data_IF_681158926904
#
_entry.id   IF_681158926904
#
_cell.length_a   1.000
_cell.length_b   1.000
_cell.length_c   1.000
_cell.angle_alpha   90.00
_cell.angle_beta   90.00
_cell.angle_gamma   90.00
#
_symmetry.space_group_name_H-M   'P 1'
#
loop_
_entity.id
_entity.type
_entity.pdbx_description
1 polymer ?
#
# COMPACT_ATOMS: atom_id res chain seq x y z
N UNK A 1 14.39 -22.40 2.89
CA UNK A 1 12.63 -22.46 2.18
C UNK A 1 11.73 -21.42 2.19
N UNK A 2 10.69 -21.29 1.62
CA UNK A 2 9.67 -20.52 1.93
C UNK A 2 8.79 -20.87 2.89
N UNK A 3 8.67 -19.75 3.97
CA UNK A 3 7.76 -19.94 5.29
C UNK A 3 6.51 -18.78 4.67
N UNK A 4 5.37 -19.58 5.31
CA UNK A 4 4.21 -19.39 5.02
C UNK A 4 3.43 -18.72 6.22
N UNK A 5 3.36 -17.66 5.64
CA UNK A 5 2.53 -16.56 7.13
C UNK A 5 1.17 -16.41 7.13
N UNK A 6 0.57 -17.07 7.79
CA UNK A 6 -1.48 -16.76 7.77
C UNK A 6 -1.74 -16.43 9.17
N UNK A 7 -2.86 -15.55 8.81
CA UNK A 7 -4.06 -15.44 9.85
C UNK A 7 -3.60 -14.54 10.77
N UNK A 8 -3.48 -14.49 12.25
CA UNK A 8 -2.54 -13.46 13.12
C UNK A 8 -1.17 -13.79 13.15
N UNK A 9 -0.40 -14.42 12.53
CA UNK A 9 1.06 -14.76 12.70
C UNK A 9 1.12 -13.46 11.50
N UNK A 10 0.64 -13.12 10.31
CA UNK A 10 0.63 -11.78 9.36
C UNK A 10 0.92 -10.71 10.12
N UNK A 11 -0.23 -10.78 10.99
CA UNK A 11 -0.05 -9.15 12.18
C UNK A 11 0.53 -8.82 13.13
N UNK A 12 1.49 -9.56 13.85
CA UNK A 12 2.63 -9.84 14.49
C UNK A 12 3.25 -9.76 14.03
N UNK A 13 3.56 -10.04 12.75
CA UNK A 13 4.88 -9.83 11.31
C UNK A 13 5.06 -8.26 11.26
N UNK A 14 4.17 -7.59 11.05
CA UNK A 14 3.69 -6.71 10.70
C UNK A 14 3.40 -5.61 11.36
N UNK A 15 3.22 -5.94 12.87
CA UNK A 15 4.20 -4.86 13.94
C UNK A 15 5.53 -5.17 14.31
N UNK A 16 5.90 -6.43 14.31
CA UNK A 16 7.63 -6.52 13.97
C UNK A 16 8.04 -5.88 13.11
N UNK A 17 8.26 -5.60 11.80
CA UNK A 17 8.56 -4.95 11.21
C UNK A 17 8.78 -3.45 11.53
N UNK A 18 7.41 -3.08 12.16
CA UNK A 18 7.09 -1.66 12.43
C UNK A 18 7.60 -1.13 13.80
N UNK A 19 7.52 -2.42 15.06
CA UNK A 19 8.40 -1.80 16.24
C UNK A 19 9.44 -2.26 16.76
N UNK A 20 10.22 -2.98 15.81
CA UNK A 20 11.50 -4.07 15.72
C UNK A 20 12.85 -3.63 15.08
N UNK A 21 12.11 -3.53 13.83
CA UNK A 21 13.20 -2.58 13.17
C UNK A 21 13.97 -0.92 13.40
N UNK A 22 15.50 -1.12 13.72
CA UNK A 22 15.66 0.46 13.78
C UNK A 22 15.97 1.20 12.77
N UNK A 23 14.62 1.78 12.41
CA UNK A 23 14.76 2.67 11.26
C UNK A 23 15.40 3.90 11.29
N UNK A 24 15.64 4.73 12.88
CA UNK A 24 16.29 5.63 12.84
C UNK A 24 15.47 6.85 12.83
N UNK A 25 16.38 7.71 12.10
CA UNK A 25 15.55 9.37 11.71
C UNK A 25 15.30 9.16 10.04
N UNK A 26 14.13 9.01 9.58
CA UNK A 26 13.98 8.99 8.68
C UNK A 26 12.69 10.48 8.19
N UNK A 27 13.00 10.71 6.64
CA UNK A 27 11.59 11.88 6.15
C UNK A 27 10.35 11.55 6.05
N UNK A 28 10.77 10.05 5.22
CA UNK A 28 9.89 9.18 4.75
C UNK A 28 9.75 7.39 5.23
N UNK A 29 8.36 6.90 5.64
CA UNK A 29 8.76 5.50 5.30
C UNK A 29 7.96 5.20 4.79
N UNK A 30 7.73 4.74 3.10
CA UNK A 30 7.55 3.81 2.49
C UNK A 30 6.73 2.52 2.86
N UNK A 31 5.19 2.11 2.52
CA UNK A 31 5.11 0.50 2.84
C UNK A 31 4.70 0.17 1.47
N UNK A 32 4.82 -0.72 0.86
CA UNK A 32 4.42 -1.76 -0.55
C UNK A 32 3.91 -2.89 0.41
N UNK A 33 2.19 -2.72 0.23
CA UNK A 33 1.35 -3.29 0.47
C UNK A 33 1.03 -4.01 -0.76
N UNK A 34 0.16 -5.54 -0.22
CA UNK A 34 0.18 -6.70 -1.18
C UNK A 34 -0.93 -6.14 -1.59
N UNK A 35 -1.54 -6.55 -3.07
CA UNK A 35 -2.57 -5.75 -3.99
C UNK A 35 -3.76 -6.04 -2.98
N UNK A 36 -5.13 -5.23 -3.24
CA UNK A 36 -6.05 -6.06 -3.25
C UNK A 36 -6.29 -5.25 -1.43
N UNK A 37 -7.94 -5.37 -1.13
CA UNK A 37 -8.27 -5.08 0.07
C UNK A 37 -8.02 -6.01 1.04
N UNK A 38 -7.03 -6.38 1.56
CA UNK A 38 -6.60 -7.41 2.34
C UNK A 38 -6.83 -6.93 4.11
N UNK A 39 -6.53 -7.68 4.96
CA UNK A 39 -6.31 -7.91 6.26
C UNK A 39 -4.97 -5.99 6.77
N UNK A 40 -3.97 -7.01 5.76
CA UNK A 40 -2.81 -6.32 5.77
C UNK A 40 -2.82 -4.79 6.13
N UNK A 41 -3.69 -4.02 4.99
CA UNK A 41 -3.88 -2.88 5.06
C UNK A 41 -3.97 -2.29 6.38
N UNK A 42 -5.42 -3.01 6.91
CA UNK A 42 -5.95 -2.37 8.11
C UNK A 42 -4.60 -2.96 9.31
N UNK A 43 -3.79 -4.12 9.12
CA UNK A 43 -3.01 -4.27 10.01
C UNK A 43 -2.06 -2.76 10.06
N UNK A 44 -1.40 -2.73 8.65
CA UNK A 44 -0.69 -1.69 8.70
C UNK A 44 -0.79 -0.61 9.37
N UNK A 45 -2.00 0.10 9.05
CA UNK A 45 -2.76 1.51 9.54
C UNK A 45 -3.15 1.48 10.43
N UNK A 46 -3.62 0.30 11.32
CA UNK A 46 -4.04 0.49 12.74
C UNK A 46 -2.51 0.42 13.71
N UNK A 47 -1.18 -0.41 13.39
CA UNK A 47 -0.53 -0.28 14.13
C UNK A 47 0.33 1.35 13.73
N UNK A 48 0.42 1.66 13.06
CA UNK A 48 0.96 3.17 12.79
C UNK A 48 -0.14 3.90 12.98
N UNK A 49 -1.45 3.76 13.46
CA UNK A 49 -2.16 4.88 13.57
C UNK A 49 -1.69 6.20 15.09
N UNK A 50 -1.10 5.61 15.90
CA UNK A 50 -0.06 6.63 17.16
C UNK A 50 0.34 7.72 15.84
N UNK A 51 0.69 7.61 15.47
CA UNK A 51 1.80 7.83 14.21
C UNK A 51 1.27 9.03 13.28
N UNK A 52 -0.34 8.88 13.29
CA UNK A 52 -0.92 9.33 12.25
C UNK A 52 -0.29 9.46 10.36
N UNK A 53 -0.50 8.29 10.05
CA UNK A 53 -0.20 7.97 8.28
C UNK A 53 -0.64 9.43 7.49
N UNK A 54 0.47 9.41 6.58
CA UNK A 54 -0.30 10.48 5.63
C UNK A 54 -1.12 10.58 4.68
N UNK A 55 -1.02 9.18 4.06
CA UNK A 55 -2.16 8.48 3.51
C UNK A 55 -1.68 7.66 2.21
N UNK A 56 -2.14 7.06 1.79
CA UNK A 56 -2.00 5.69 0.80
C UNK A 56 -1.93 6.99 -1.16
N UNK A 57 -0.86 6.08 -1.71
CA UNK A 57 -0.93 6.32 -2.97
C UNK A 57 -1.73 5.73 -3.60
N UNK A 58 -2.14 5.46 -4.91
CA UNK A 58 -3.21 4.32 -5.08
C UNK A 58 -2.78 4.19 -6.85
N UNK A 59 -1.94 2.79 -7.28
CA UNK A 59 -1.34 2.40 -8.27
C UNK A 59 -2.01 2.07 -8.63
N UNK A 60 -2.56 2.23 -10.33
CA UNK A 60 -3.51 1.56 -11.06
C UNK A 60 -2.98 1.33 -12.54
N UNK A 61 -3.14 0.86 -13.77
CA UNK A 61 -2.96 0.85 -15.03
C UNK A 61 -4.56 0.71 -15.62
N UNK A 62 -3.98 1.42 -17.30
CA UNK A 62 -5.31 1.66 -18.31
C UNK A 62 -6.31 0.95 -17.90
N UNK A 63 -6.16 -0.38 -18.14
CA UNK A 63 -7.06 -1.18 -18.18
C UNK A 63 -8.22 -1.31 -17.38
N UNK A 64 -9.48 -1.78 -18.25
CA UNK A 64 -10.91 -1.30 -17.23
C UNK A 64 -10.72 -2.37 -15.92
N UNK A 65 -9.78 -3.22 -16.34
CA UNK A 65 -9.92 -4.64 -15.11
C UNK A 65 -9.53 -3.81 -13.59
N UNK A 66 -8.28 -3.13 -13.89
CA UNK A 66 -7.50 -2.04 -12.75
C UNK A 66 -8.67 -0.77 -12.16
N UNK A 67 -9.19 -0.54 -13.15
CA UNK A 67 -10.15 0.93 -12.91
C UNK A 67 -10.97 0.42 -11.64
N UNK A 68 -11.50 -0.70 -12.13
CA UNK A 68 -12.46 -1.51 -10.98
C UNK A 68 -12.00 -1.61 -9.71
N UNK A 69 -10.51 -2.01 -9.38
CA UNK A 69 -10.07 -2.41 -8.32
C UNK A 69 -9.37 -1.27 -7.76
N UNK A 70 -9.08 -0.11 -8.39
CA UNK A 70 -8.43 1.17 -7.75
C UNK A 70 -10.08 1.77 -7.25
N UNK A 71 -10.91 1.59 -7.78
CA UNK A 71 -12.14 2.05 -6.83
C UNK A 71 -12.77 1.38 -5.60
N UNK A 72 -12.27 0.23 -5.43
CA UNK A 72 -12.84 -0.27 -4.46
C UNK A 72 -11.52 -0.29 -3.35
N UNK A 73 -10.54 0.05 -3.73
CA UNK A 73 -9.08 0.63 -3.11
C UNK A 73 -9.50 2.02 -2.06
N UNK A 74 -9.85 2.94 -3.11
CA UNK A 74 -10.47 4.06 -2.86
C UNK A 74 -11.54 4.38 -1.49
N UNK A 75 -12.49 3.28 -1.77
CA UNK A 75 -13.69 2.77 -1.19
C UNK A 75 -13.32 2.69 0.28
N UNK A 76 -12.80 1.78 0.26
CA UNK A 76 -11.43 1.05 1.44
C UNK A 76 -11.00 1.87 2.47
N UNK A 77 -9.87 2.88 1.66
CA UNK A 77 -9.47 4.08 2.32
C UNK A 77 -10.00 5.16 3.01
N UNK A 78 -11.58 5.08 2.38
CA UNK A 78 -12.18 5.93 2.84
C UNK A 78 -13.03 5.46 3.72
N UNK A 79 -13.30 3.70 4.44
CA UNK A 79 -13.76 2.81 5.14
C UNK A 79 -12.50 3.52 6.71
N UNK A 80 -11.79 3.35 6.34
CA UNK A 80 -10.67 3.13 7.57
C UNK A 80 -9.98 4.82 7.80
N UNK A 81 -10.43 5.81 7.33
CA UNK A 81 -9.70 6.96 7.25
C UNK A 81 -8.54 6.90 6.82
N UNK A 82 -7.85 7.13 5.92
CA UNK A 82 -6.84 6.83 5.42
C UNK A 82 -6.74 7.97 3.98
N UNK A 83 -6.32 8.83 4.27
CA UNK A 83 -6.37 9.76 3.31
C UNK A 83 -6.13 9.02 1.87
N UNK A 84 -6.10 9.01 0.59
CA UNK A 84 -5.96 9.28 -0.90
C UNK A 84 -4.81 10.20 -0.94
N UNK A 85 -3.71 10.52 -1.12
CA UNK A 85 -2.96 11.37 -1.50
C UNK A 85 -2.69 11.52 -2.70
N UNK A 86 -2.65 10.50 -3.47
CA UNK A 86 -2.71 10.73 -5.02
C UNK A 86 -3.33 9.16 -6.11
N UNK A 87 -3.13 9.27 -6.87
CA UNK A 87 -3.65 8.50 -7.70
C UNK A 87 -2.68 8.61 -8.94
N UNK A 88 -1.67 7.08 -9.16
CA UNK A 88 -0.45 7.05 -10.28
C UNK A 88 -1.03 6.12 -11.44
N UNK A 89 -1.17 6.09 -12.77
CA UNK A 89 -1.78 5.64 -14.00
C UNK A 89 -0.39 5.16 -14.47
N UNK A 90 0.35 3.88 -13.91
CA UNK A 90 1.31 3.23 -14.38
C UNK A 90 1.10 2.69 -16.02
N UNK A 91 2.41 2.19 -16.75
CA UNK A 91 2.30 1.47 -17.40
C UNK A 91 1.35 2.10 -18.55
N UNK A 92 0.97 3.83 -18.92
CA UNK A 92 0.21 4.66 -19.56
C UNK A 92 1.09 4.44 -20.78
N UNK A 93 0.42 4.37 -22.06
CA UNK A 93 1.70 4.78 -23.44
C UNK A 93 3.10 4.30 -23.65
N UNK A 94 3.83 4.52 -24.01
CA UNK A 94 4.72 4.06 -24.84
C UNK A 94 5.65 5.20 -25.09
N UNK A 95 6.99 5.31 -24.71
CA UNK A 95 8.08 6.36 -25.36
C UNK A 95 9.09 5.09 -25.82
N UNK A 96 8.54 5.67 -27.29
CA UNK A 96 9.95 4.94 -28.17
C UNK A 96 11.51 5.28 -28.13
N UNK A 97 11.88 4.49 -27.87
CA UNK A 97 13.26 4.92 -27.98
C UNK A 97 14.37 5.35 -29.19
N UNK A 98 13.86 5.35 -29.84
CA UNK A 98 14.45 5.70 -31.02
C UNK A 98 13.71 6.21 -32.42
N UNK A 99 12.68 7.28 -31.62
CA UNK A 99 11.75 8.41 -32.62
C UNK A 99 11.99 9.75 -32.01
N UNK A 100 12.14 10.28 -32.46
CA UNK A 100 12.13 12.22 -31.99
C UNK A 100 11.15 12.62 -32.85
#
# INVERSE_FOLDING_TARGET
EAVVWRGPKKNVIINQFLSDVVWGQLDYLIIDTPPGTSDEHISVVENIKSISPDGAVLVTTPQGVSLSNVRREVSFCKKILLPVIGIIENMRGFVCPHCS
#
